data_IF_764383518655
#
_entry.id   IF_764383518655
#
_cell.length_a   1.000
_cell.length_b   1.000
_cell.length_c   1.000
_cell.angle_alpha   90.00
_cell.angle_beta   90.00
_cell.angle_gamma   90.00
#
_symmetry.space_group_name_H-M   'P 1'
#
loop_
_entity.id
_entity.type
_entity.pdbx_description
1 polymer ?
#
# COMPACT_ATOMS: atom_id res chain seq x y z
N UNK A 1 -1.62 18.31 -16.25
CA UNK A 1 -2.26 18.13 -17.03
C UNK A 1 -2.80 16.34 -17.23
N UNK A 2 -3.58 16.09 -18.28
CA UNK A 2 -4.32 14.72 -18.39
C UNK A 2 -4.51 14.50 -19.88
N UNK A 3 -4.35 13.56 -20.52
CA UNK A 3 -5.31 13.10 -21.55
C UNK A 3 -5.57 11.73 -21.41
N UNK A 4 -6.48 11.26 -22.43
CA UNK A 4 -6.94 10.11 -22.86
C UNK A 4 -7.20 9.96 -24.18
N UNK A 5 -7.42 8.32 -24.58
CA UNK A 5 -7.30 7.84 -26.05
C UNK A 5 -8.24 6.76 -26.01
N UNK A 6 -9.46 6.93 -26.27
CA UNK A 6 -10.36 5.44 -26.50
C UNK A 6 -10.50 4.96 -28.00
N UNK A 7 -10.40 3.34 -27.87
CA UNK A 7 -10.58 2.84 -29.31
C UNK A 7 -11.67 2.02 -29.05
N UNK A 8 -12.60 1.73 -29.72
CA UNK A 8 -13.72 0.96 -30.10
C UNK A 8 -14.31 0.97 -31.45
N UNK A 9 -13.64 -0.54 -31.29
CA UNK A 9 -13.92 -1.25 -32.50
C UNK A 9 -14.37 -2.71 -32.62
N UNK A 10 -15.75 -3.29 -32.77
CA UNK A 10 -16.30 -4.59 -33.56
C UNK A 10 -16.09 -4.95 -31.83
N UNK A 11 -14.81 -5.86 -31.36
CA UNK A 11 -14.95 -7.17 -30.59
C UNK A 11 -13.51 -6.47 -29.49
N UNK A 12 -12.92 -5.26 -29.77
CA UNK A 12 -11.89 -5.07 -29.59
C UNK A 12 -12.45 -3.61 -28.41
N UNK A 13 -12.01 -3.40 -27.45
CA UNK A 13 -11.65 -2.00 -27.22
C UNK A 13 -10.15 -1.74 -26.44
N UNK A 14 -9.77 -0.30 -26.06
CA UNK A 14 -8.60 -0.44 -26.12
C UNK A 14 -8.01 1.01 -25.48
N UNK A 15 -7.62 1.45 -24.72
CA UNK A 15 -7.50 2.61 -24.16
C UNK A 15 -6.17 3.16 -24.29
N UNK A 16 -5.40 4.44 -23.74
CA UNK A 16 -3.95 5.01 -23.61
C UNK A 16 -4.37 6.11 -22.90
N UNK A 17 -3.58 6.30 -21.90
CA UNK A 17 -4.12 7.66 -21.11
C UNK A 17 -2.57 8.18 -20.47
N UNK A 18 -2.53 9.12 -20.51
CA UNK A 18 -1.06 9.97 -19.86
C UNK A 18 -1.25 11.13 -18.94
N UNK A 19 -0.69 11.42 -18.07
CA UNK A 19 -0.96 12.93 -17.14
C UNK A 19 0.70 12.98 -16.96
N UNK A 20 0.87 14.45 -16.86
CA UNK A 20 1.98 14.97 -16.19
C UNK A 20 1.57 15.95 -14.90
N UNK A 21 2.75 15.87 -14.00
CA UNK A 21 2.21 17.00 -12.85
C UNK A 21 3.17 17.59 -12.40
N UNK A 22 3.02 18.71 -11.28
CA UNK A 22 4.36 19.34 -10.62
C UNK A 22 3.57 19.41 -8.98
N UNK A 23 4.39 18.83 -8.31
CA UNK A 23 4.13 18.76 -6.92
C UNK A 23 5.24 19.78 -6.14
N UNK A 24 5.05 20.99 -5.51
CA UNK A 24 5.53 21.85 -4.56
C UNK A 24 5.37 21.38 -3.57
N UNK A 25 6.30 21.36 -2.34
CA UNK A 25 6.20 21.34 -1.02
C UNK A 25 6.97 22.53 -0.42
N UNK A 26 6.03 23.16 0.60
CA UNK A 26 6.84 23.97 1.28
C UNK A 26 6.50 23.89 2.55
N UNK A 27 7.10 24.21 4.12
CA UNK A 27 6.70 24.56 5.45
C UNK A 27 6.75 25.47 5.85
N UNK A 28 5.85 26.08 6.60
CA UNK A 28 5.34 27.09 7.93
C UNK A 28 5.69 26.44 9.06
N UNK A 29 7.14 26.87 9.80
CA UNK A 29 6.93 26.83 11.10
C UNK A 29 6.23 27.43 11.91
N UNK A 30 5.88 27.38 13.01
CA UNK A 30 4.93 28.30 13.78
C UNK A 30 5.51 28.57 15.14
N UNK A 31 6.44 27.44 15.95
CA UNK A 31 6.86 27.28 17.10
C UNK A 31 8.14 27.73 17.48
N UNK A 32 9.36 27.09 16.06
CA UNK A 32 10.56 26.70 16.48
C UNK A 32 11.70 27.40 15.86
N UNK A 33 10.82 28.36 14.93
CA UNK A 33 11.94 29.25 13.97
C UNK A 33 11.52 30.89 14.04
N UNK A 34 12.40 31.03 14.10
CA UNK A 34 12.04 32.90 13.78
C UNK A 34 11.23 33.59 12.80
N UNK A 35 10.75 34.24 12.80
CA UNK A 35 9.84 34.58 11.17
C UNK A 35 10.33 34.56 10.13
N UNK A 36 12.08 34.99 10.52
CA UNK A 36 12.80 35.04 9.27
C UNK A 36 13.11 33.88 8.11
N UNK A 37 12.96 32.69 9.54
CA UNK A 37 13.40 31.28 9.10
C UNK A 37 12.34 30.38 9.18
N UNK A 38 11.03 30.97 9.34
CA UNK A 38 9.84 30.23 9.24
C UNK A 38 9.22 29.56 8.47
N UNK A 39 9.90 29.88 7.15
CA UNK A 39 9.58 29.64 5.88
C UNK A 39 10.41 28.70 5.35
N UNK A 40 10.18 27.31 4.86
CA UNK A 40 11.11 26.46 4.24
C UNK A 40 11.37 26.90 2.70
N UNK A 41 12.45 26.34 2.27
CA UNK A 41 12.42 25.97 0.68
C UNK A 41 11.46 25.50 0.26
N UNK A 42 11.06 25.68 -1.00
CA UNK A 42 10.29 25.26 -2.25
C UNK A 42 10.73 24.00 -2.34
N UNK A 43 10.59 23.11 -2.41
CA UNK A 43 11.03 21.90 -3.39
C UNK A 43 9.79 20.98 -4.20
N UNK A 44 10.03 20.50 -5.78
CA UNK A 44 9.54 20.54 -6.57
C UNK A 44 9.79 19.17 -7.21
N UNK A 45 8.52 18.59 -7.23
CA UNK A 45 8.53 17.16 -8.02
C UNK A 45 7.72 16.88 -9.34
N UNK A 46 8.47 16.56 -10.39
CA UNK A 46 7.83 16.50 -11.20
C UNK A 46 7.44 15.04 -11.74
N UNK A 47 5.94 14.90 -11.16
CA UNK A 47 5.18 13.32 -11.71
C UNK A 47 5.13 13.03 -12.85
N UNK A 48 4.38 12.23 -13.26
CA UNK A 48 3.95 11.71 -14.55
C UNK A 48 3.58 10.28 -14.73
N UNK A 49 2.54 10.37 -15.32
CA UNK A 49 1.37 8.63 -15.16
C UNK A 49 1.27 8.19 -17.26
N UNK A 50 1.68 6.80 -17.14
CA UNK A 50 1.40 6.62 -18.57
C UNK A 50 0.78 5.13 -18.46
N UNK A 51 -0.54 4.89 -18.75
CA UNK A 51 -1.36 3.48 -18.43
C UNK A 51 -2.47 3.33 -19.74
N UNK A 52 -2.06 2.05 -20.34
CA UNK A 52 -2.81 1.45 -21.38
C UNK A 52 -3.64 0.11 -20.93
N UNK A 53 -4.44 -0.29 -22.08
CA UNK A 53 -4.92 -1.19 -21.65
C UNK A 53 -5.96 -1.81 -22.85
N UNK A 54 -6.28 -2.90 -23.13
CA UNK A 54 -6.95 -3.23 -24.37
C UNK A 54 -7.95 -4.68 -23.63
N UNK A 55 -9.30 -5.03 -23.92
CA UNK A 55 -10.29 -6.02 -23.73
C UNK A 55 -10.79 -6.41 -25.54
N UNK A 56 -10.65 -7.44 -25.48
CA UNK A 56 -10.96 -8.54 -26.76
C UNK A 56 -12.43 -9.26 -26.58
N UNK A 57 -12.88 -8.73 -27.00
CA UNK A 57 -14.66 -9.91 -27.02
C UNK A 57 -14.39 -10.88 -28.00
N UNK A 58 -13.79 -12.49 -27.07
CA UNK A 58 -13.20 -13.60 -27.95
C UNK A 58 -14.61 -14.11 -28.56
N UNK A 59 -16.11 -14.20 -28.17
CA UNK A 59 -17.48 -13.97 -28.27
C UNK A 59 -18.40 -13.33 -26.95
N UNK A 60 -19.59 -13.85 -27.00
CA UNK A 60 -20.61 -13.19 -26.13
C UNK A 60 -20.22 -13.69 -25.13
N UNK A 61 -19.53 -14.76 -24.36
CA UNK A 61 -19.60 -15.15 -23.31
C UNK A 61 -17.74 -14.88 -22.41
N UNK A 62 -17.27 -14.90 -23.47
CA UNK A 62 -15.43 -14.74 -23.21
C UNK A 62 -14.59 -13.89 -23.89
N UNK A 63 -14.20 -13.32 -23.02
CA UNK A 63 -13.03 -11.71 -23.11
C UNK A 63 -11.98 -12.22 -22.30
N UNK A 64 -11.12 -11.49 -22.63
CA UNK A 64 -9.75 -11.60 -22.17
C UNK A 64 -9.48 -9.82 -22.70
N UNK A 65 -8.39 -9.35 -21.32
CA UNK A 65 -7.57 -8.36 -21.18
C UNK A 65 -6.67 -8.22 -20.92
N UNK A 66 -5.86 -6.73 -21.16
CA UNK A 66 -4.29 -6.47 -20.42
C UNK A 66 -4.61 -5.45 -20.27
N UNK A 67 -3.81 -5.01 -18.94
CA UNK A 67 -3.25 -3.66 -18.44
C UNK A 67 -2.02 -3.51 -18.09
N UNK A 68 -1.68 -2.38 -18.13
CA UNK A 68 0.11 -2.15 -18.00
C UNK A 68 0.25 -0.50 -17.81
N UNK A 69 0.66 0.08 -16.65
CA UNK A 69 0.79 1.36 -16.31
C UNK A 69 2.31 1.33 -15.74
N UNK A 70 2.52 2.68 -15.74
CA UNK A 70 3.59 3.40 -14.87
C UNK A 70 3.59 4.48 -14.28
N UNK A 71 3.94 4.88 -13.31
CA UNK A 71 3.55 5.92 -12.65
C UNK A 71 4.76 6.37 -11.48
N UNK A 72 5.54 7.75 -11.89
CA UNK A 72 6.05 8.78 -11.06
C UNK A 72 4.92 9.56 -10.11
N UNK A 73 5.38 9.56 -8.94
CA UNK A 73 4.81 10.55 -8.48
C UNK A 73 5.63 11.05 -7.47
N UNK A 74 5.37 12.04 -6.57
CA UNK A 74 6.04 12.99 -5.70
C UNK A 74 5.94 11.94 -4.27
N UNK A 75 7.12 12.48 -3.56
CA UNK A 75 6.96 11.35 -2.63
C UNK A 75 6.41 12.07 -1.18
N UNK A 76 6.65 11.30 -0.15
CA UNK A 76 5.35 11.71 0.78
C UNK A 76 6.19 13.23 1.30
N UNK A 77 5.37 14.00 1.94
CA UNK A 77 6.01 15.87 2.65
C UNK A 77 6.44 15.30 3.63
N UNK A 78 5.99 14.23 4.80
CA UNK A 78 7.02 13.82 6.07
C UNK A 78 7.58 12.41 5.64
N UNK A 79 8.91 12.96 5.81
CA UNK A 79 9.79 11.12 6.21
C UNK A 79 9.87 11.29 4.08
N UNK A 80 9.62 11.57 3.49
CA UNK A 80 9.99 11.92 1.97
C UNK A 80 10.74 13.15 1.63
N UNK A 81 9.93 13.95 0.97
CA UNK A 81 10.20 15.41 0.41
C UNK A 81 11.09 16.21 2.09
N UNK A 82 10.90 16.19 2.91
CA UNK A 82 11.71 16.86 4.08
C UNK A 82 12.12 15.69 5.16
N UNK A 83 12.96 16.06 5.96
CA UNK A 83 13.59 14.96 7.30
C UNK A 83 12.50 14.69 8.42
N UNK A 84 12.60 13.91 8.84
CA UNK A 84 11.35 13.03 9.69
C UNK A 84 11.86 14.24 10.59
N UNK A 85 11.23 15.63 10.58
CA UNK A 85 11.88 16.43 11.99
C UNK A 85 10.55 17.17 12.21
N UNK A 86 9.85 17.10 13.80
CA UNK A 86 8.98 17.72 13.89
C UNK A 86 9.18 19.47 14.54
N UNK A 87 10.58 19.78 14.40
CA UNK A 87 11.26 20.97 14.51
C UNK A 87 12.17 21.64 13.72
N UNK A 88 12.24 21.02 12.42
CA UNK A 88 12.86 21.29 11.16
C UNK A 88 11.95 21.47 10.09
N UNK A 89 12.45 22.21 9.37
CA UNK A 89 12.48 23.12 7.98
C UNK A 89 13.43 22.57 6.90
N UNK A 90 14.21 21.41 7.32
CA UNK A 90 15.03 20.89 6.63
C UNK A 90 14.76 20.31 5.27
N UNK A 91 15.05 19.86 3.96
CA UNK A 91 14.69 19.55 3.36
C UNK A 91 15.22 18.05 3.05
N UNK A 92 14.78 16.87 2.83
CA UNK A 92 15.69 15.73 2.42
C UNK A 92 16.56 16.14 0.91
N UNK A 93 17.91 15.76 1.17
CA UNK A 93 18.36 15.86 -0.22
C UNK A 93 18.68 14.50 -1.04
N UNK A 94 17.95 13.10 -0.41
CA UNK A 94 17.90 12.05 -0.97
C UNK A 94 16.63 12.00 -1.39
N UNK A 95 15.96 13.01 -1.58
CA UNK A 95 14.45 12.90 -2.15
C UNK A 95 14.11 13.01 -3.61
N UNK A 96 13.53 11.41 -4.16
CA UNK A 96 13.26 11.09 -5.15
C UNK A 96 11.76 10.39 -5.60
N UNK A 97 11.63 10.40 -6.69
CA UNK A 97 10.07 10.22 -7.06
C UNK A 97 10.24 8.60 -6.18
N UNK A 98 9.04 8.31 -6.09
CA UNK A 98 8.15 6.92 -5.46
C UNK A 98 8.11 7.09 -7.38
N UNK A 99 8.06 5.28 -7.44
CA UNK A 99 7.91 5.35 -8.98
C UNK A 99 6.76 3.19 -8.89
N UNK A 100 6.07 3.11 -9.45
CA UNK A 100 5.33 1.94 -9.85
C UNK A 100 5.16 1.63 -11.16
N UNK A 101 5.00 0.51 -11.32
CA UNK A 101 4.78 -0.43 -12.71
C UNK A 101 3.99 -1.45 -12.34
N UNK A 102 2.87 -1.66 -12.95
CA UNK A 102 1.76 -3.15 -12.92
C UNK A 102 1.56 -3.07 -14.10
N UNK A 103 1.52 -4.24 -14.40
CA UNK A 103 0.74 -5.26 -15.32
C UNK A 103 -0.18 -6.17 -14.99
N UNK A 104 -1.27 -6.62 -15.47
CA UNK A 104 -2.71 -6.71 -15.19
C UNK A 104 -3.09 -8.06 -16.80
N UNK A 105 -3.23 -9.23 -16.67
CA UNK A 105 -3.91 -10.24 -17.37
C UNK A 105 -5.18 -10.67 -16.74
N UNK A 106 -6.33 -10.63 -17.46
CA UNK A 106 -7.26 -11.29 -17.15
C UNK A 106 -8.22 -12.09 -18.01
N UNK A 107 -8.92 -12.73 -17.88
CA UNK A 107 -10.17 -13.62 -18.53
C UNK A 107 -11.32 -13.61 -17.86
N UNK A 108 -12.17 -12.99 -18.59
CA UNK A 108 -13.73 -12.90 -18.28
C UNK A 108 -14.16 -14.10 -18.82
N UNK A 109 -15.48 -14.85 -18.07
CA UNK A 109 -16.82 -15.49 -18.96
C UNK A 109 -18.36 -15.01 -17.92
N UNK A 110 -19.07 -14.46 -18.85
CA UNK A 110 -20.27 -14.66 -18.83
C UNK A 110 -21.50 -15.17 -19.26
N UNK A 111 -22.19 -15.85 -18.49
CA UNK A 111 -23.20 -16.44 -19.38
C UNK A 111 -24.56 -16.04 -18.25
N UNK A 112 -25.72 -16.33 -18.22
CA UNK A 112 -27.03 -16.09 -17.86
C UNK A 112 -27.06 -16.96 -16.55
N UNK A 113 -26.14 -17.31 -15.91
CA UNK A 113 -26.25 -19.12 -14.78
C UNK A 113 -24.97 -18.16 -14.03
N UNK A 114 -23.30 -18.05 -14.68
CA UNK A 114 -22.58 -18.05 -14.38
C UNK A 114 -21.44 -16.82 -14.95
N UNK A 115 -21.02 -16.27 -14.18
CA UNK A 115 -20.11 -15.28 -14.26
C UNK A 115 -18.76 -15.45 -13.40
N UNK A 116 -17.68 -15.51 -13.83
CA UNK A 116 -16.20 -15.52 -13.83
C UNK A 116 -15.19 -14.32 -14.08
N UNK A 117 -13.99 -14.02 -13.60
CA UNK A 117 -13.22 -13.43 -13.82
C UNK A 117 -11.46 -13.89 -13.22
N UNK A 118 -10.89 -14.25 -14.11
CA UNK A 118 -9.57 -14.70 -13.52
C UNK A 118 -8.49 -14.13 -14.14
N UNK A 119 -8.08 -13.36 -12.46
CA UNK A 119 -6.96 -12.17 -13.00
C UNK A 119 -5.46 -12.67 -12.30
N UNK A 120 -4.46 -12.10 -13.48
CA UNK A 120 -2.80 -12.63 -12.99
C UNK A 120 -2.63 -11.24 -13.06
N UNK A 121 -1.75 -10.80 -11.85
CA UNK A 121 -1.46 -9.27 -12.03
C UNK A 121 0.12 -9.38 -11.34
N UNK A 122 0.89 -8.75 -11.93
CA UNK A 122 2.36 -8.50 -10.58
C UNK A 122 2.51 -7.07 -11.21
N UNK A 123 2.89 -5.98 -9.57
CA UNK A 123 3.42 -4.44 -9.51
C UNK A 123 4.16 -4.53 -8.76
N UNK A 124 5.18 -3.68 -9.40
CA UNK A 124 6.37 -3.15 -8.48
C UNK A 124 6.78 -2.06 -8.37
N UNK A 125 6.80 -1.85 -6.77
CA UNK A 125 7.24 -0.24 -6.06
C UNK A 125 8.67 -0.15 -5.96
N UNK A 126 8.50 1.35 -6.45
CA UNK A 126 10.58 1.50 -6.58
C UNK A 126 10.70 2.71 -5.71
N UNK A 127 11.35 2.77 -4.50
CA UNK A 127 11.60 4.15 -4.32
C UNK A 127 10.81 4.50 -3.23
N UNK A 128 10.37 3.79 -2.33
CA UNK A 128 10.02 4.29 -1.62
C UNK A 128 10.34 4.57 -0.60
N UNK A 129 10.36 5.80 0.24
CA UNK A 129 10.32 6.39 1.91
C UNK A 129 9.63 5.47 2.66
N UNK A 130 11.26 5.41 3.30
CA UNK A 130 10.47 4.97 5.23
C UNK A 130 11.76 6.28 5.93
N UNK A 131 11.15 6.04 6.81
CA UNK A 131 11.95 7.49 8.11
C UNK A 131 11.85 7.10 9.11
N UNK A 132 12.95 7.17 10.02
CA UNK A 132 13.25 7.16 11.54
C UNK A 132 14.30 7.74 12.08
N UNK A 133 14.25 7.93 13.66
CA UNK A 133 14.78 9.03 14.17
C UNK A 133 15.33 8.44 15.54
N UNK A 134 16.64 8.79 16.00
CA UNK A 134 17.60 8.43 17.20
C UNK A 134 17.62 9.66 18.41
N UNK A 135 17.43 9.81 19.33
CA UNK A 135 17.46 11.18 20.02
C UNK A 135 19.24 11.16 19.94
N UNK A 136 19.18 12.09 20.27
CA UNK A 136 21.11 13.01 20.29
C UNK A 136 20.60 13.36 21.69
N UNK A 137 21.56 12.52 22.87
CA UNK A 137 21.91 13.09 24.48
C UNK A 137 22.75 13.68 24.80
N UNK A 138 22.71 14.20 25.55
CA UNK A 138 23.94 14.55 26.17
C UNK A 138 24.96 14.24 27.42
N UNK A 139 25.61 14.76 28.01
CA UNK A 139 26.27 13.72 29.01
C UNK A 139 25.57 13.26 30.08
N UNK A 140 24.73 13.96 30.51
CA UNK A 140 23.56 14.03 31.35
C UNK A 140 22.38 13.24 31.09
N UNK A 141 22.49 12.71 30.20
CA UNK A 141 21.05 12.26 29.66
C UNK A 141 19.68 12.90 28.95
N UNK A 142 20.55 14.62 28.51
CA UNK A 142 19.02 14.93 28.13
C UNK A 142 18.78 14.76 26.61
N UNK A 143 18.15 14.71 26.01
CA UNK A 143 17.84 15.37 24.53
C UNK A 143 18.62 16.57 23.90
N UNK A 144 19.04 16.48 23.36
CA UNK A 144 19.46 18.51 22.84
C UNK A 144 19.29 18.41 21.09
N UNK A 145 19.11 16.91 20.46
CA UNK A 145 18.68 16.96 19.18
C UNK A 145 18.19 16.01 18.69
N UNK A 146 18.23 15.40 17.22
CA UNK A 146 17.54 14.03 16.92
C UNK A 146 18.41 14.11 15.50
N UNK A 147 19.15 13.07 15.02
CA UNK A 147 19.63 12.34 14.18
C UNK A 147 18.44 11.36 13.41
N UNK A 148 18.33 11.85 12.44
CA UNK A 148 16.74 11.32 11.71
C UNK A 148 17.29 11.00 10.30
N UNK A 149 16.63 9.45 9.86
CA UNK A 149 17.82 9.29 8.54
C UNK A 149 16.49 8.52 8.04
N UNK A 150 16.25 9.11 6.50
CA UNK A 150 15.38 8.83 5.48
C UNK A 150 15.64 7.92 4.53
N UNK A 151 15.50 6.48 4.49
CA UNK A 151 15.69 5.84 3.57
C UNK A 151 14.79 6.00 2.39
N UNK A 152 15.24 5.77 0.85
CA UNK A 152 15.01 6.18 0.04
C UNK A 152 15.35 4.49 -0.70
N UNK A 153 14.69 3.69 -1.92
CA UNK A 153 15.21 2.85 -2.22
C UNK A 153 14.03 1.48 -1.58
N UNK A 154 13.45 1.84 -0.86
CA UNK A 154 12.47 0.66 0.01
C UNK A 154 11.41 0.24 -1.37
N UNK A 155 12.24 -0.89 -2.05
CA UNK A 155 11.23 -1.44 -3.62
C UNK A 155 10.77 -2.48 -2.58
N UNK A 156 9.11 -3.12 -3.41
CA UNK A 156 8.43 -3.72 -2.85
C UNK A 156 7.63 -4.79 -4.56
N UNK A 157 7.78 -5.90 -4.44
CA UNK A 157 7.11 -6.51 -5.53
C UNK A 157 5.97 -7.05 -4.98
N UNK A 158 4.47 -6.88 -5.93
CA UNK A 158 3.33 -7.74 -5.53
C UNK A 158 2.65 -8.14 -6.76
N UNK A 159 2.61 -9.31 -6.50
CA UNK A 159 2.07 -10.21 -7.78
C UNK A 159 0.87 -11.61 -7.07
N UNK A 160 0.09 -11.69 -7.98
CA UNK A 160 -0.95 -12.65 -7.50
C UNK A 160 -1.88 -13.33 -8.80
N UNK A 161 -2.74 -14.10 -8.45
CA UNK A 161 -3.69 -14.65 -8.47
C UNK A 161 -5.32 -14.39 -8.59
N UNK A 162 -5.99 -13.94 -8.68
CA UNK A 162 -7.52 -13.44 -8.31
C UNK A 162 -8.81 -14.39 -8.93
N UNK A 163 -9.59 -15.02 -8.78
CA UNK A 163 -10.85 -15.17 -8.98
C UNK A 163 -11.87 -14.79 -8.56
N UNK A 164 -12.83 -13.98 -8.74
CA UNK A 164 -13.81 -13.77 -8.52
C UNK A 164 -15.07 -14.54 -9.32
N UNK A 165 -16.26 -14.84 -8.70
CA UNK A 165 -17.47 -15.40 -9.22
C UNK A 165 -18.63 -15.47 -8.95
N UNK A 166 -19.70 -15.38 -10.04
CA UNK A 166 -21.07 -15.65 -9.33
C UNK A 166 -21.79 -16.80 -10.07
N UNK A 167 -22.70 -17.43 -9.33
CA UNK A 167 -23.24 -18.48 -10.21
C UNK A 167 -25.12 -18.68 -9.51
N UNK A 168 -25.89 -18.85 -10.32
CA UNK A 168 -27.00 -18.76 -10.21
C UNK A 168 -28.05 -20.33 -10.86
N UNK A 169 -27.30 -21.07 -10.04
CA UNK A 169 -27.51 -21.98 -10.44
C UNK A 169 -29.33 -22.98 -10.85
N UNK A 170 -29.99 -21.70 -9.55
CA UNK A 170 -31.38 -22.00 -9.51
C UNK A 170 -31.82 -20.58 -9.88
N UNK A 171 -33.10 -20.59 -9.76
CA UNK A 171 -34.04 -18.48 -10.06
C UNK A 171 -33.72 -18.60 -8.23
N UNK A 172 -33.88 -19.54 -7.36
CA UNK A 172 -33.69 -19.08 -5.48
C UNK A 172 -32.66 -18.65 -5.42
N UNK A 173 -31.17 -19.08 -5.82
CA UNK A 173 -30.33 -19.53 -5.01
C UNK A 173 -29.23 -18.89 -5.77
N UNK A 174 -28.56 -17.69 -5.35
CA UNK A 174 -27.75 -17.14 -5.46
C UNK A 174 -26.39 -17.22 -5.22
N UNK A 175 -25.04 -17.92 -5.49
CA UNK A 175 -24.00 -17.92 -5.00
C UNK A 175 -22.16 -16.59 -5.65
N UNK A 176 -21.94 -16.64 -4.71
CA UNK A 176 -21.32 -15.28 -4.98
C UNK A 176 -19.34 -15.95 -4.26
N UNK A 177 -18.63 -15.85 -4.79
CA UNK A 177 -17.57 -16.15 -4.22
C UNK A 177 -16.04 -15.65 -4.68
N UNK A 178 -14.90 -15.50 -3.99
CA UNK A 178 -13.82 -14.60 -4.33
C UNK A 178 -12.85 -15.58 -3.91
N UNK A 179 -11.43 -15.76 -4.58
CA UNK A 179 -10.72 -15.92 -4.25
C UNK A 179 -9.18 -15.67 -4.88
N UNK A 180 -8.25 -14.61 -3.52
CA UNK A 180 -7.15 -14.43 -3.96
C UNK A 180 -6.22 -14.92 -3.64
N UNK A 181 -4.60 -14.76 -3.84
CA UNK A 181 -3.13 -15.44 -3.55
C UNK A 181 -2.52 -14.83 -4.35
N UNK A 182 -1.61 -14.05 -3.60
CA UNK A 182 -0.87 -12.96 -3.56
C UNK A 182 0.48 -13.73 -3.13
N UNK A 183 1.81 -13.51 -3.50
CA UNK A 183 3.18 -13.38 -3.08
C UNK A 183 3.41 -11.76 -2.99
N UNK A 184 3.57 -11.10 -2.30
CA UNK A 184 4.64 -9.77 -1.82
C UNK A 184 5.06 -9.67 -0.70
N UNK A 185 6.43 -9.02 -1.60
CA UNK A 185 8.02 -9.34 -0.83
C UNK A 185 8.44 -7.57 -0.90
N UNK A 186 8.97 -7.57 0.08
CA UNK A 186 10.14 -6.44 0.32
C UNK A 186 11.59 -6.58 -1.21
N UNK A 187 12.03 -5.96 -1.75
CA UNK A 187 12.79 -6.63 -2.55
C UNK A 187 14.13 -5.40 -3.00
N UNK A 188 14.74 -5.22 -2.13
CA UNK A 188 15.79 -4.30 -1.88
C UNK A 188 15.86 -3.99 -0.77
N UNK A 189 17.49 -3.56 -0.82
CA UNK A 189 18.75 -3.53 0.50
C UNK A 189 18.66 -1.98 0.59
N UNK A 190 17.97 -1.02 0.95
CA UNK A 190 17.79 0.46 1.01
C UNK A 190 18.83 0.91 1.78
N UNK A 191 19.46 2.19 1.50
CA UNK A 191 20.93 2.82 2.59
C UNK A 191 20.13 3.96 3.03
N UNK A 192 20.17 4.54 4.26
CA UNK A 192 20.35 5.83 4.51
C UNK A 192 21.14 6.36 5.09
N UNK A 193 21.11 7.60 5.36
CA UNK A 193 22.35 8.44 5.64
C UNK A 193 21.69 9.56 7.02
N UNK A 194 22.36 9.87 8.06
CA UNK A 194 21.64 10.22 9.01
C UNK A 194 22.24 12.21 8.90
N UNK A 195 21.16 12.87 9.42
CA UNK A 195 20.91 14.10 9.48
C UNK A 195 20.81 14.71 10.83
N UNK A 196 21.38 15.48 11.50
CA UNK A 196 20.69 16.39 12.31
C UNK A 196 19.05 17.03 11.91
N UNK A 197 18.86 18.06 12.67
CA UNK A 197 16.87 18.78 13.10
C UNK A 197 17.60 19.87 12.00
N UNK A 198 18.75 20.30 11.66
CA UNK A 198 19.32 21.39 10.87
C UNK A 198 19.48 20.66 9.09
N UNK A 199 19.64 19.65 8.95
CA UNK A 199 20.03 19.19 7.90
C UNK A 199 21.02 19.03 7.97
N UNK A 200 21.81 19.00 8.45
CA UNK A 200 23.89 18.96 8.53
C UNK A 200 23.58 17.30 8.62
N UNK A 201 24.63 16.76 7.48
CA UNK A 201 24.95 15.42 7.57
C UNK A 201 25.69 14.78 9.05
N UNK A 202 25.49 13.69 9.47
CA UNK A 202 25.91 13.47 10.80
C UNK A 202 27.04 12.34 10.47
N UNK A 203 28.56 12.01 11.22
CA UNK A 203 28.98 10.89 11.09
C UNK A 203 29.15 10.29 12.97
N UNK A 204 29.37 9.17 12.58
CA UNK A 204 29.22 8.21 14.08
C UNK A 204 30.94 7.91 14.73
N UNK A 205 31.13 8.74 15.95
CA UNK A 205 32.28 8.57 16.28
C UNK A 205 32.50 7.90 17.67
N UNK A 206 32.98 6.92 18.29
CA UNK A 206 33.34 6.60 19.94
C UNK A 206 32.03 6.69 20.34
N UNK A 207 31.22 6.39 19.53
CA UNK A 207 29.59 6.06 20.62
C UNK A 207 28.67 7.13 20.57
N UNK A 208 29.09 8.33 19.23
CA UNK A 208 28.51 9.21 19.68
C UNK A 208 28.06 9.72 18.12
N UNK A 209 26.99 10.58 17.35
CA UNK A 209 26.85 11.56 16.38
C UNK A 209 27.45 12.85 16.86
N UNK A 210 28.19 13.23 15.72
CA UNK A 210 29.16 14.56 15.66
C UNK A 210 28.88 14.70 14.10
N UNK A 211 28.96 16.06 13.76
CA UNK A 211 28.87 16.50 12.69
C UNK A 211 29.92 15.95 11.67
N UNK A 212 29.72 15.65 10.45
CA UNK A 212 30.75 15.36 9.43
C UNK A 212 31.25 16.55 8.76
N UNK A 213 32.08 15.84 7.97
CA UNK A 213 32.65 17.45 7.29
C UNK A 213 32.40 17.39 5.75
N UNK A 214 31.36 16.81 5.28
CA UNK A 214 30.28 17.36 3.70
C UNK A 214 29.36 16.39 4.06
N UNK A 215 28.68 16.62 2.84
CA UNK A 215 27.19 16.14 3.10
C UNK A 215 27.51 14.56 2.09
N UNK A 216 28.51 13.94 1.49
CA UNK A 216 28.62 13.06 1.26
C UNK A 216 30.27 12.14 1.74
N UNK A 217 30.57 12.89 2.72
CA UNK A 217 31.89 12.38 3.53
C UNK A 217 31.71 10.81 3.65
N UNK A 218 33.14 10.38 3.68
CA UNK A 218 33.43 8.63 3.81
C UNK A 218 32.97 8.30 5.36
N UNK A 219 33.13 9.25 6.45
CA UNK A 219 32.50 8.89 7.53
C UNK A 219 30.84 9.89 7.75
N UNK A 220 30.11 9.98 6.47
CA UNK A 220 28.81 10.45 7.01
C UNK A 220 28.33 8.60 7.46
N UNK A 221 27.59 8.88 8.58
CA UNK A 221 26.63 7.81 9.52
C UNK A 221 25.80 7.72 8.35
N UNK A 222 25.82 6.38 8.30
CA UNK A 222 24.44 5.50 7.60
C UNK A 222 23.84 4.22 8.49
N UNK A 223 22.58 3.60 8.11
CA UNK A 223 22.19 2.79 7.57
C UNK A 223 21.78 1.80 6.38
N UNK A 224 22.22 0.68 6.50
CA UNK A 224 21.30 -0.40 5.39
C UNK A 224 20.73 -1.23 5.89
N UNK A 225 19.28 -1.72 5.23
CA UNK A 225 17.77 -2.58 5.48
C UNK A 225 18.02 -3.45 4.37
N UNK A 226 18.51 -4.78 4.98
CA UNK A 226 18.19 -5.77 3.93
C UNK A 226 17.11 -6.73 4.84
N UNK A 227 16.14 -5.87 3.14
CA UNK A 227 14.31 -6.25 3.16
C UNK A 227 14.52 -7.51 2.11
N UNK A 228 15.48 -7.70 1.34
CA UNK A 228 15.12 -8.54 0.21
C UNK A 228 14.69 -9.91 0.62
N UNK A 229 13.06 -9.89 0.05
CA UNK A 229 12.37 -11.20 0.07
C UNK A 229 11.57 -11.38 1.55
N UNK A 230 11.49 -10.43 2.37
CA UNK A 230 10.65 -9.86 3.89
C UNK A 230 9.60 -9.86 3.43
N UNK A 231 8.37 -10.38 3.91
CA UNK A 231 6.99 -10.58 3.03
C UNK A 231 6.64 -8.69 3.87
N UNK A 232 5.73 -8.32 3.11
CA UNK A 232 4.86 -7.47 2.95
C UNK A 232 3.72 -7.72 3.90
N UNK A 233 3.65 -7.13 5.17
CA UNK A 233 2.71 -7.07 6.13
C UNK A 233 0.98 -6.17 6.03
N UNK A 234 0.61 -6.20 6.96
CA UNK A 234 -0.97 -5.21 6.98
C UNK A 234 -2.05 -5.87 6.37
N UNK A 235 -1.74 -6.59 5.55
CA UNK A 235 -2.24 -7.22 4.59
C UNK A 235 -2.85 -8.66 4.61
N UNK A 236 -3.50 -9.79 4.68
CA UNK A 236 -3.51 -11.05 4.07
C UNK A 236 -3.35 -11.48 2.79
N UNK A 237 -2.20 -12.39 2.24
CA UNK A 237 -1.68 -12.82 0.97
C UNK A 237 -2.57 -13.36 0.42
N UNK A 238 -3.35 -14.22 1.21
CA UNK A 238 -4.30 -15.25 1.05
C UNK A 238 -6.08 -14.92 1.53
N UNK A 239 -6.74 -14.25 0.63
CA UNK A 239 -8.12 -14.52 0.91
C UNK A 239 -8.99 -15.05 0.21
N UNK A 240 -10.03 -15.63 0.31
CA UNK A 240 -11.44 -16.04 0.15
C UNK A 240 -12.45 -15.52 0.61
N UNK A 241 -13.33 -15.45 -0.50
CA UNK A 241 -15.20 -15.52 0.53
C UNK A 241 -15.74 -16.41 -0.27
N UNK A 242 -17.14 -16.86 0.36
CA UNK A 242 -17.95 -17.97 -0.34
C UNK A 242 -19.35 -17.01 0.48
N UNK A 243 -20.13 -16.46 -0.46
CA UNK A 243 -21.50 -16.12 0.00
C UNK A 243 -22.40 -16.78 -0.73
N UNK A 244 -23.47 -17.09 -0.09
CA UNK A 244 -25.42 -17.54 -0.99
C UNK A 244 -25.85 -17.08 0.03
N UNK A 245 -27.05 -16.47 -1.22
CA UNK A 245 -28.45 -15.92 -1.22
C UNK A 245 -29.46 -16.72 -1.43
N UNK A 246 -30.01 -17.73 -0.35
CA UNK A 246 -31.24 -18.19 -0.62
C UNK A 246 -32.90 -17.17 -0.74
N UNK A 247 -33.68 -17.54 -2.02
CA UNK A 247 -34.97 -16.41 -1.97
C UNK A 247 -35.93 -17.67 -2.04
N UNK A 248 -35.76 -17.63 -0.52
CA UNK A 248 -37.07 -18.86 0.32
C UNK A 248 -38.39 -18.37 -0.01
N UNK A 249 -38.44 -17.15 -0.55
CA UNK A 249 -39.97 -17.18 -0.95
C UNK A 249 -40.03 -15.58 -1.71
N UNK A 250 -41.47 -15.35 -2.22
CA UNK A 250 -41.45 -14.04 -2.75
C UNK A 250 -40.87 -12.99 -1.85
N UNK A 251 -41.36 -12.80 -0.13
CA UNK A 251 -41.19 -12.25 0.72
C UNK A 251 -39.86 -12.64 1.70
N UNK A 252 -39.61 -13.36 1.95
CA UNK A 252 -38.31 -13.94 2.47
C UNK A 252 -36.83 -14.75 1.68
N UNK A 253 -35.34 -14.07 1.97
CA UNK A 253 -34.11 -13.91 1.78
C UNK A 253 -33.37 -14.06 2.58
N UNK A 254 -32.49 -15.36 2.59
CA UNK A 254 -31.73 -15.27 3.82
C UNK A 254 -30.39 -15.93 3.08
N UNK A 255 -29.15 -15.27 3.83
CA UNK A 255 -27.80 -14.73 3.20
C UNK A 255 -26.70 -15.63 4.41
N UNK A 256 -26.07 -16.05 3.58
CA UNK A 256 -24.79 -17.10 4.72
C UNK A 256 -23.67 -16.12 3.47
N UNK A 257 -22.11 -15.50 4.44
CA UNK A 257 -21.29 -15.09 4.01
C UNK A 257 -19.99 -15.44 5.19
N UNK A 258 -19.26 -16.10 3.99
CA UNK A 258 -17.70 -16.78 5.02
C UNK A 258 -16.20 -15.88 4.49
N UNK A 259 -15.55 -15.30 5.08
CA UNK A 259 -14.08 -14.75 4.49
C UNK A 259 -13.32 -15.44 5.47
N UNK A 260 -12.25 -15.56 4.48
CA UNK A 260 -11.22 -16.59 5.19
C UNK A 260 -9.71 -15.29 4.95
N UNK A 261 -9.08 -14.96 6.18
CA UNK A 261 -7.90 -14.63 6.18
C UNK A 261 -6.56 -15.32 6.54
N UNK A 262 -5.48 -15.69 5.61
CA UNK A 262 -4.54 -16.39 5.24
C UNK A 262 -3.27 -15.81 5.14
N UNK A 263 -1.88 -15.90 5.88
CA UNK A 263 -0.48 -15.88 5.14
C UNK A 263 -0.32 -14.00 5.19
N UNK A 264 -1.32 -13.91 6.86
CA UNK A 264 -1.29 -12.37 7.04
C UNK A 264 0.24 -12.52 7.88
N UNK A 265 0.86 -11.28 7.51
CA UNK A 265 2.15 -10.74 8.20
C UNK A 265 2.03 -9.41 9.29
N UNK A 266 2.78 -9.89 9.99
CA UNK A 266 2.90 -7.90 11.14
C UNK A 266 4.06 -7.49 10.15
N UNK A 267 3.47 -5.79 10.19
CA UNK A 267 4.57 -5.48 9.35
C UNK A 267 5.54 -4.99 9.99
N UNK A 268 6.71 -4.43 9.77
CA UNK A 268 8.19 -4.22 9.82
C UNK A 268 8.44 -3.13 10.10
N UNK A 269 8.99 -2.61 11.41
CA UNK A 269 9.04 -0.97 11.76
C UNK A 269 10.63 -0.99 11.78
N UNK A 270 10.86 0.08 11.87
CA UNK A 270 12.51 0.30 12.36
C UNK A 270 12.46 1.06 13.99
N UNK A 271 13.34 0.30 14.82
CA UNK A 271 12.85 0.44 15.93
C UNK A 271 14.46 1.59 16.30
N UNK A 272 14.57 2.66 16.85
CA UNK A 272 15.44 3.63 17.72
C UNK A 272 16.88 2.87 17.65
N UNK A 273 16.50 1.46 18.44
CA UNK A 273 17.69 0.54 19.21
C UNK A 273 18.19 0.11 17.90
N UNK A 274 17.71 -0.46 17.21
CA UNK A 274 17.65 -1.41 16.09
C UNK A 274 19.11 -0.08 15.16
N UNK A 275 18.31 1.14 14.80
CA UNK A 275 19.13 2.39 14.34
C UNK A 275 20.98 2.10 14.83
N UNK A 276 20.67 2.70 16.21
CA UNK A 276 21.68 2.76 17.16
C UNK A 276 22.54 1.92 16.52
N UNK A 277 22.24 0.48 17.06
CA UNK A 277 23.41 -0.63 16.37
C UNK A 277 23.82 -1.25 15.84
N UNK A 278 23.03 -0.76 14.72
CA UNK A 278 23.59 -1.03 13.38
C UNK A 278 24.20 0.60 12.55
N UNK A 279 24.68 1.92 13.30
CA UNK A 279 25.30 2.72 12.20
C UNK A 279 26.48 1.83 11.59
N UNK A 280 26.47 2.36 10.10
CA UNK A 280 27.49 1.95 9.67
C UNK A 280 27.52 0.61 9.28
N UNK A 281 26.56 0.03 9.59
CA UNK A 281 26.24 -1.37 9.26
C UNK A 281 25.22 -1.92 8.54
N UNK A 282 24.66 -2.96 8.11
CA UNK A 282 23.65 -3.60 7.47
C UNK A 282 22.34 -4.36 8.42
N UNK A 283 21.45 -3.93 8.87
CA UNK A 283 20.06 -4.34 9.57
C UNK A 283 19.58 -5.51 8.81
N UNK A 284 19.88 -6.66 9.08
CA UNK A 284 19.27 -7.68 8.67
C UNK A 284 17.85 -8.13 9.28
N UNK A 285 17.06 -8.16 8.46
CA UNK A 285 15.56 -8.18 8.87
C UNK A 285 15.42 -9.73 8.79
N UNK A 286 14.73 -9.93 9.94
CA UNK A 286 13.77 -11.35 10.20
C UNK A 286 12.38 -11.63 9.31
N UNK A 287 11.64 -12.79 9.01
CA UNK A 287 10.41 -12.68 8.25
C UNK A 287 9.58 -12.28 9.35
N UNK A 288 8.52 -11.30 9.05
CA UNK A 288 7.91 -10.77 9.95
C UNK A 288 6.63 -12.07 10.40
N UNK A 289 6.28 -11.68 11.72
CA UNK A 289 5.41 -13.00 12.36
C UNK A 289 4.74 -12.85 11.62
N UNK A 290 3.98 -14.40 11.43
CA UNK A 290 2.68 -14.82 10.60
C UNK A 290 1.67 -14.84 11.49
N UNK A 291 0.90 -13.81 11.06
CA UNK A 291 -0.40 -13.57 12.10
C UNK A 291 -1.65 -15.05 11.95
N UNK A 292 -1.63 -15.89 12.68
CA UNK A 292 -3.06 -16.79 12.35
C UNK A 292 -3.95 -16.54 11.71
N UNK A 293 -4.33 -17.86 11.17
CA UNK A 293 -5.04 -17.74 9.83
C UNK A 293 -6.34 -17.44 10.36
N UNK A 294 -7.40 -16.81 10.15
CA UNK A 294 -8.86 -16.58 10.38
C UNK A 294 -9.39 -16.31 9.18
N UNK A 295 -11.17 -17.20 9.49
CA UNK A 295 -12.25 -16.70 9.04
C UNK A 295 -13.57 -16.07 9.97
N UNK A 296 -14.30 -15.40 8.82
CA UNK A 296 -15.77 -14.77 9.83
C UNK A 296 -16.64 -14.70 8.78
N UNK A 297 -17.36 -15.51 9.68
CA UNK A 297 -19.02 -15.92 8.81
C UNK A 297 -20.10 -15.22 9.61
N UNK A 298 -20.95 -14.96 9.10
CA UNK A 298 -22.55 -14.10 8.88
C UNK A 298 -23.21 -14.11 8.35
N UNK A 299 -24.72 -13.74 9.18
CA UNK A 299 -26.05 -14.68 8.75
C UNK A 299 -26.58 -13.57 8.58
N UNK A 300 -27.38 -12.86 7.73
CA UNK A 300 -28.77 -12.29 7.27
C UNK A 300 -29.67 -12.99 6.78
N UNK A 301 -30.81 -11.90 7.29
CA UNK A 301 -32.40 -12.28 6.47
C UNK A 301 -32.79 -11.42 6.66
N UNK A 302 -33.77 -11.06 5.55
CA UNK A 302 -34.77 -10.26 5.11
C UNK A 302 -35.90 -10.41 4.73
N UNK A 303 -37.09 -10.00 5.23
CA UNK A 303 -38.62 -10.21 4.95
C UNK A 303 -39.14 -9.07 4.61
N UNK A 304 -40.00 -8.97 3.62
CA UNK A 304 -40.48 -7.92 2.74
C UNK A 304 -42.03 -8.03 3.02
N UNK A 305 -43.00 -7.27 3.86
CA UNK A 305 -44.08 -6.86 3.79
C UNK A 305 -44.95 -5.51 3.77
N UNK A 306 -46.52 -5.48 3.79
CA UNK A 306 -47.29 -4.54 3.33
C UNK A 306 -47.55 -4.30 5.10
N UNK A 307 -47.90 -2.95 5.34
CA UNK A 307 -48.68 -2.40 6.26
C UNK A 307 -49.46 -1.12 6.01
N UNK A 308 -51.19 -1.77 6.18
CA UNK A 308 -52.00 -0.43 5.55
C UNK A 308 -51.45 -0.43 4.19
N UNK A 309 -50.72 -0.62 2.89
CA UNK A 309 -50.91 -0.42 1.91
C UNK A 309 -48.70 0.17 1.74
N UNK A 310 -48.12 0.21 2.52
CA UNK A 310 -47.06 0.61 2.84
C UNK A 310 -45.83 -0.64 2.70
N UNK A 311 -44.84 -0.55 1.56
CA UNK A 311 -43.95 -1.56 1.94
C UNK A 311 -42.94 -1.63 2.30
N UNK A 312 -42.88 -2.44 3.49
CA UNK A 312 -42.11 -2.51 4.59
C UNK A 312 -40.66 -3.50 4.58
N UNK A 313 -39.62 -3.47 4.96
CA UNK A 313 -38.41 -4.31 5.06
C UNK A 313 -38.14 -4.40 6.49
N UNK A 314 -37.91 -5.99 7.23
CA UNK A 314 -37.05 -5.94 8.04
C UNK A 314 -36.14 -7.01 8.09
N UNK A 315 -35.45 -6.07 8.42
CA UNK A 315 -34.02 -6.75 8.09
C UNK A 315 -33.03 -7.00 9.32
N UNK A 316 -32.42 -8.62 9.77
CA UNK A 316 -31.44 -9.20 10.83
C UNK A 316 -30.55 -9.51 10.07
N UNK A 317 -28.98 -9.11 11.03
CA UNK A 317 -27.24 -9.46 10.49
C UNK A 317 -27.15 -10.45 12.30
N UNK A 318 -26.84 -11.41 11.77
CA UNK A 318 -25.99 -12.10 12.94
C UNK A 318 -24.36 -11.98 12.29
N UNK A 319 -23.63 -10.99 12.70
CA UNK A 319 -21.99 -10.96 12.46
C UNK A 319 -21.19 -12.05 13.26
N UNK A 320 -20.23 -12.45 12.41
CA UNK A 320 -19.07 -13.40 13.53
C UNK A 320 -20.12 -14.59 13.91
N UNK A 321 -20.64 -15.27 13.38
CA UNK A 321 -21.43 -16.46 13.28
C UNK A 321 -21.42 -17.49 14.77
N UNK A 322 -19.68 -17.78 14.19
CA UNK A 322 -18.94 -18.97 14.97
C UNK A 322 -18.34 -18.17 16.48
N UNK A 323 -18.46 -16.86 16.77
CA UNK A 323 -17.85 -16.22 17.87
C UNK A 323 -16.07 -16.51 17.83
N UNK A 324 -15.82 -16.65 16.77
CA UNK A 324 -14.42 -16.34 16.69
C UNK A 324 -13.48 -15.34 17.23
N UNK A 325 -13.17 -15.31 18.39
CA UNK A 325 -12.11 -14.28 18.88
C UNK A 325 -10.15 -15.06 18.39
N UNK A 326 -9.44 -13.86 18.69
CA UNK A 326 -8.62 -14.18 18.06
C UNK A 326 -7.57 -14.54 19.18
#
# INVERSE_FOLDING_TARGET
CSSDLEYNKDKLSAFLAGSISNTGYWRYDRFYYDKQHAESETVNFIGYTVKGGANYNLNEYHNVFANVGYISRAPFFSGGAFLQSATSNATNPDAVNEKIFSFELGYGFRSPYFTANLNVYHTQWFDKTNAASVNIEDEKGNQVDRATINMQGVDATHQGIELDFVARPFRWLDINGMFSIGNWRWSSTPKGYFYNSLGQPLAYENGKFVEATGIMAPDHASVALDLDGVRVGGSAQTTASLGATAKISKALRVGFDCVFYGRNYSDWAIESSDLTYNINKTLVYDSPWRIPSAYVCDLNASYRFKIGGVNAILSGVVNNLFDRSE
#
